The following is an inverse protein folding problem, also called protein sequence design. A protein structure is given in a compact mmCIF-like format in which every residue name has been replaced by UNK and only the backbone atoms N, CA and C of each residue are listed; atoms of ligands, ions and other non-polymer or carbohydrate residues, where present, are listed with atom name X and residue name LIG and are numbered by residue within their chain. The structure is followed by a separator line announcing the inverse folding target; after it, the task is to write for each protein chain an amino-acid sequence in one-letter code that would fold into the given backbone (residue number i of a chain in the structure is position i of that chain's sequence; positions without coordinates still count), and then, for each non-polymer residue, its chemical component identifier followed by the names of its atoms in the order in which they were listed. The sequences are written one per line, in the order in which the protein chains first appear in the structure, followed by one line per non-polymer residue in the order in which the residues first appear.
data_IF_294553177483
#
_entry.id   IF_294553177483
#
_cell.length_a   1.000
_cell.length_b   1.000
_cell.length_c   1.000
_cell.angle_alpha   90.00
_cell.angle_beta   90.00
_cell.angle_gamma   90.00
#
_symmetry.space_group_name_H-M   'P 1'
#
loop_
_entity.id
_entity.type
_entity.pdbx_description
1 polymer ?
#
# COMPACT_ATOMS: atom_id res chain seq x y z
N UNK A 1 13.09 10.28 15.04
CA UNK A 1 11.63 11.08 15.50
C UNK A 1 12.09 12.38 15.96
N UNK A 2 11.88 13.56 14.39
CA UNK A 2 11.33 14.72 14.63
C UNK A 2 10.19 14.84 15.60
N UNK A 3 9.92 14.94 16.94
CA UNK A 3 8.94 15.51 17.64
C UNK A 3 8.10 16.38 16.90
N UNK A 4 6.91 16.70 17.59
CA UNK A 4 6.36 18.10 17.56
C UNK A 4 6.96 19.12 17.60
N UNK A 5 7.66 19.04 18.95
CA UNK A 5 8.82 19.81 19.26
C UNK A 5 10.08 20.44 18.75
N UNK A 6 10.34 19.62 17.88
CA UNK A 6 11.95 20.01 17.19
C UNK A 6 11.58 21.22 15.97
N UNK A 7 12.69 21.85 16.21
CA UNK A 7 12.37 22.85 15.30
C UNK A 7 12.06 22.74 13.81
N UNK A 8 12.83 22.17 13.10
CA UNK A 8 12.31 21.14 11.93
C UNK A 8 11.09 20.65 11.06
N UNK A 9 10.46 20.05 12.45
CA UNK A 9 9.29 19.37 11.64
C UNK A 9 7.84 20.05 11.44
N UNK A 10 7.45 21.27 12.36
CA UNK A 10 6.39 22.09 11.28
C UNK A 10 7.13 22.73 9.88
N UNK A 11 8.22 23.07 9.93
CA UNK A 11 8.86 23.44 8.57
C UNK A 11 8.78 22.53 7.36
N UNK A 12 9.20 21.09 7.76
CA UNK A 12 9.37 20.22 7.13
C UNK A 12 7.67 19.27 6.78
N UNK A 13 6.85 19.53 7.35
CA UNK A 13 5.46 19.15 7.34
C UNK A 13 4.90 20.15 6.40
N UNK A 14 5.12 21.47 6.42
CA UNK A 14 4.34 22.48 5.51
C UNK A 14 5.09 22.49 4.05
N UNK A 15 6.23 22.32 4.20
CA UNK A 15 7.40 21.98 3.05
C UNK A 15 6.28 21.05 2.23
N UNK A 16 6.49 19.88 2.62
CA UNK A 16 5.71 18.41 1.82
C UNK A 16 4.07 18.95 2.26
N UNK A 17 3.56 19.40 2.54
CA UNK A 17 2.02 19.93 2.09
C UNK A 17 2.03 20.91 1.55
N UNK A 18 2.55 21.93 1.25
CA UNK A 18 2.70 22.84 0.12
C UNK A 18 3.41 21.67 -1.17
N UNK A 19 4.14 21.05 -1.15
CA UNK A 19 4.24 20.25 -2.30
C UNK A 19 3.47 19.34 -2.81
N UNK A 20 2.21 18.84 -2.14
CA UNK A 20 1.33 17.86 -2.38
C UNK A 20 0.20 18.83 -3.04
N UNK A 21 0.49 20.23 -2.70
CA UNK A 21 -0.64 20.84 -3.50
C UNK A 21 -0.49 21.32 -4.29
N UNK A 22 0.60 21.57 -4.92
CA UNK A 22 1.24 21.99 -6.29
C UNK A 22 1.42 20.35 -7.04
N UNK A 23 1.83 19.64 -6.66
CA UNK A 23 1.79 17.92 -7.48
C UNK A 23 0.35 17.91 -7.78
N UNK A 24 -0.88 18.10 -6.99
CA UNK A 24 -1.99 17.65 -7.43
C UNK A 24 -2.42 18.82 -8.57
N UNK A 25 -1.88 19.80 -8.89
CA UNK A 25 -2.79 20.86 -9.35
C UNK A 25 -1.98 20.95 -10.85
N UNK A 26 0.05 20.49 -10.58
CA UNK A 26 0.35 20.43 -11.78
C UNK A 26 0.47 19.11 -12.59
N UNK A 27 1.04 19.22 -14.12
CA UNK A 27 0.51 18.09 -14.57
C UNK A 27 1.52 16.73 -14.49
N UNK A 28 1.69 15.61 -14.26
CA UNK A 28 2.56 14.57 -14.52
C UNK A 28 3.72 14.67 -14.47
N UNK A 29 4.24 15.07 -16.19
CA UNK A 29 5.41 15.16 -16.93
C UNK A 29 6.06 16.19 -15.86
N UNK A 30 5.40 17.17 -15.15
CA UNK A 30 6.45 18.19 -14.71
C UNK A 30 7.51 17.78 -13.04
N UNK A 31 6.48 17.41 -12.41
CA UNK A 31 7.29 16.64 -11.26
C UNK A 31 7.74 15.59 -11.05
N UNK A 32 6.49 14.18 -11.13
CA UNK A 32 6.65 13.39 -11.28
C UNK A 32 7.80 12.90 -12.43
N UNK A 33 7.16 12.60 -13.11
CA UNK A 33 8.28 12.16 -14.81
C UNK A 33 9.88 12.67 -14.70
N UNK A 34 10.35 14.11 -14.05
CA UNK A 34 11.39 14.62 -14.24
C UNK A 34 12.21 14.09 -12.70
N UNK A 35 11.35 14.01 -12.07
CA UNK A 35 12.50 14.14 -10.30
C UNK A 35 12.24 12.48 -9.69
N UNK A 36 11.41 12.08 -10.13
CA UNK A 36 10.78 10.63 -9.38
C UNK A 36 11.59 9.61 -10.01
N UNK A 37 12.94 9.09 -10.34
CA UNK A 37 12.97 8.41 -11.71
C UNK A 37 14.44 8.09 -10.76
N UNK A 38 14.90 9.32 -10.72
CA UNK A 38 16.37 9.48 -10.04
C UNK A 38 16.03 9.10 -8.47
N UNK A 39 15.16 9.20 -7.36
CA UNK A 39 14.82 9.04 -6.47
C UNK A 39 14.50 7.54 -6.19
N UNK A 40 13.65 7.13 -7.18
CA UNK A 40 13.67 5.75 -7.38
C UNK A 40 15.02 4.56 -8.19
N UNK A 41 15.93 5.30 -8.70
CA UNK A 41 16.70 4.50 -8.27
C UNK A 41 18.01 5.00 -7.58
N UNK A 42 18.13 6.10 -6.95
CA UNK A 42 18.58 6.09 -5.25
C UNK A 42 18.24 4.69 -4.79
N UNK A 43 16.95 4.58 -4.38
CA UNK A 43 15.99 3.40 -3.48
C UNK A 43 16.27 2.19 -3.70
N UNK A 44 17.01 2.11 -5.19
CA UNK A 44 17.28 0.64 -5.70
C UNK A 44 18.82 0.28 -5.39
N UNK A 45 19.40 1.56 -5.57
CA UNK A 45 20.92 1.51 -5.54
C UNK A 45 20.99 1.13 -3.73
N UNK A 46 20.26 2.06 -3.00
CA UNK A 46 20.09 2.02 -1.45
C UNK A 46 19.76 0.29 -1.07
N UNK A 47 18.60 -0.05 -1.79
CA UNK A 47 18.10 -1.81 -1.15
C UNK A 47 18.89 -2.48 -1.67
N UNK A 48 19.98 -2.76 -2.60
CA UNK A 48 20.86 -3.43 -3.28
C UNK A 48 22.25 -3.56 -2.51
N UNK A 49 22.86 -2.03 -1.65
CA UNK A 49 23.61 -1.96 -0.68
C UNK A 49 23.34 -1.92 0.38
N UNK A 50 22.12 -2.53 0.56
CA UNK A 50 21.67 -3.10 1.62
C UNK A 50 21.70 -4.74 2.12
N UNK A 51 21.45 -5.40 0.54
CA UNK A 51 21.00 -6.70 0.30
C UNK A 51 22.59 -7.07 0.32
N UNK A 52 23.87 -6.30 -0.33
CA UNK A 52 25.05 -6.95 -0.40
C UNK A 52 25.68 -6.68 0.96
N UNK A 53 25.38 -6.01 1.86
CA UNK A 53 25.75 -5.58 3.25
C UNK A 53 25.22 -6.82 3.95
N UNK A 54 24.13 -7.40 3.98
CA UNK A 54 23.26 -7.93 4.97
C UNK A 54 23.75 -9.19 4.54
N UNK A 55 24.07 -9.37 3.12
CA UNK A 55 24.81 -11.03 2.75
C UNK A 55 25.72 -10.98 3.46
N UNK A 56 27.25 -10.46 3.53
CA UNK A 56 28.48 -10.04 4.18
C UNK A 56 28.33 -10.37 5.54
N UNK A 57 27.43 -9.71 5.98
CA UNK A 57 27.03 -9.80 8.13
C UNK A 57 26.48 -11.45 8.10
N UNK A 58 25.47 -11.70 7.55
CA UNK A 58 25.08 -13.29 7.36
C UNK A 58 25.92 -14.31 7.05
N UNK A 59 26.77 -13.65 6.67
CA UNK A 59 27.89 -14.87 6.59
C UNK A 59 28.49 -15.59 7.27
N UNK A 60 28.91 -14.72 8.25
CA UNK A 60 29.61 -15.04 9.60
C UNK A 60 28.91 -14.89 10.67
N UNK A 61 27.30 -14.32 10.42
CA UNK A 61 26.21 -14.44 11.24
C UNK A 61 25.13 -15.03 10.88
N UNK A 62 24.89 -16.32 10.55
CA UNK A 62 23.70 -16.43 10.34
C UNK A 62 22.13 -16.82 10.70
N UNK A 63 22.77 -16.85 12.08
CA UNK A 63 21.32 -16.26 13.16
C UNK A 63 20.90 -14.67 13.27
N UNK A 64 21.37 -14.18 12.41
CA UNK A 64 20.78 -12.57 12.21
C UNK A 64 19.35 -12.90 11.04
N UNK A 65 19.03 -13.72 10.29
CA UNK A 65 18.01 -14.06 9.60
C UNK A 65 17.26 -15.44 10.18
N UNK A 66 17.59 -15.88 11.93
CA UNK A 66 16.87 -16.60 12.44
C UNK A 66 15.75 -15.66 13.09
N UNK A 67 14.80 -17.16 13.57
CA UNK A 67 13.66 -16.78 14.59
C UNK A 67 14.30 -16.67 15.70
N UNK A 68 15.38 -16.04 16.63
CA UNK A 68 16.08 -16.00 17.67
C UNK A 68 15.36 -16.32 19.11
N UNK A 69 15.70 -16.67 20.04
CA UNK A 69 14.66 -15.96 21.27
C UNK A 69 14.36 -14.74 21.68
N UNK A 70 15.34 -13.51 20.82
CA UNK A 70 14.75 -12.45 21.11
C UNK A 70 13.32 -12.15 20.06
N UNK A 71 13.65 -12.87 18.73
CA UNK A 71 12.81 -12.23 17.74
C UNK A 71 11.28 -12.77 18.29
N UNK A 72 11.19 -14.59 18.76
CA UNK A 72 10.17 -14.61 19.27
C UNK A 72 9.77 -14.39 21.02
N UNK A 73 10.41 -13.74 21.15
CA UNK A 73 9.65 -12.90 22.79
C UNK A 73 8.84 -11.42 22.18
N UNK A 74 9.53 -10.82 20.85
CA UNK A 74 8.78 -9.80 20.13
C UNK A 74 7.51 -9.76 19.26
N UNK A 75 7.82 -11.02 18.91
CA UNK A 75 6.45 -11.82 17.52
C UNK A 75 4.97 -11.21 18.22
N UNK A 76 4.11 -10.76 16.86
CA UNK A 76 2.66 -11.06 17.37
C UNK A 76 1.98 -12.25 17.40
N UNK A 77 1.48 -12.27 18.59
CA UNK A 77 0.62 -13.50 18.91
C UNK A 77 -0.58 -13.71 18.08
N UNK A 78 -1.38 -12.49 17.45
CA UNK A 78 -1.74 -12.48 16.55
C UNK A 78 -2.20 -13.58 15.26
N UNK A 79 -3.22 -14.37 15.21
CA UNK A 79 -3.78 -15.59 14.47
C UNK A 79 -3.16 -14.63 12.52
N UNK A 80 -1.85 -15.30 12.08
CA UNK A 80 -1.41 -15.13 10.59
C UNK A 80 -2.70 -14.43 9.53
N UNK A 81 -3.90 -15.40 9.38
CA UNK A 81 -4.99 -15.03 8.80
C UNK A 81 -5.93 -14.83 10.08
N UNK A 82 -5.97 -13.20 9.32
CA UNK A 82 -6.44 -12.58 8.38
C UNK A 82 -5.13 -11.26 8.52
N UNK A 83 -4.95 -10.75 10.05
CA UNK A 83 -3.67 -10.26 10.51
C UNK A 83 -2.84 -9.55 9.80
N UNK A 84 -1.98 -10.77 9.22
CA UNK A 84 -0.33 -10.63 8.34
C UNK A 84 -1.44 -9.74 6.66
N UNK A 85 -1.75 -10.36 6.35
CA UNK A 85 -2.58 -9.87 5.41
C UNK A 85 -3.24 -8.81 5.10
N UNK A 86 -3.92 -7.89 5.72
CA UNK A 86 -4.45 -6.74 6.54
C UNK A 86 -3.05 -5.47 6.10
N UNK A 87 -2.12 -6.40 7.49
CA UNK A 87 -1.28 -5.21 8.19
C UNK A 87 0.20 -4.79 7.24
N UNK A 88 0.38 -5.98 5.98
CA UNK A 88 1.11 -5.55 5.14
C UNK A 88 0.54 -5.27 3.75
N UNK A 89 -0.65 -4.40 3.87
CA UNK A 89 -1.97 -4.36 2.98
C UNK A 89 -0.44 -4.26 1.55
N UNK A 90 0.33 -3.02 1.52
CA UNK A 90 0.42 -3.00 0.09
C UNK A 90 1.31 -4.21 -0.50
N UNK A 91 2.27 -5.00 0.75
CA UNK A 91 2.80 -5.87 0.40
C UNK A 91 2.70 -7.42 -0.25
N UNK A 92 1.45 -7.49 0.29
CA UNK A 92 0.88 -8.76 -0.03
C UNK A 92 -0.25 -8.54 -1.51
N UNK A 93 -0.95 -7.19 -1.21
CA UNK A 93 -1.70 -7.07 -2.29
C UNK A 93 -2.53 -5.52 -2.65
N UNK A 94 -2.17 -4.99 -3.36
CA UNK A 94 -2.66 -4.00 -3.04
C UNK A 94 -3.91 -3.17 -3.91
N UNK A 95 -4.53 -2.65 -3.59
CA UNK A 95 -5.81 -1.79 -4.11
C UNK A 95 -5.57 -0.98 -4.21
N UNK A 96 -4.72 -0.12 -3.68
CA UNK A 96 -4.20 1.34 -4.08
C UNK A 96 -3.51 0.97 -5.77
N UNK A 97 -2.38 0.06 -5.87
CA UNK A 97 -2.23 0.48 -7.14
C UNK A 97 -3.29 0.57 -8.25
N UNK A 98 -4.38 -0.28 -8.36
CA UNK A 98 -5.30 -0.31 -9.22
C UNK A 98 -5.95 0.84 -9.01
N UNK A 99 -6.14 1.98 -8.02
CA UNK A 99 -6.46 3.29 -8.57
C UNK A 99 -5.41 4.46 -9.12
N UNK A 100 -4.05 3.82 -9.37
CA UNK A 100 -3.50 4.54 -9.94
C UNK A 100 -3.03 3.94 -11.01
N UNK A 101 -3.03 2.71 -11.42
CA UNK A 101 -3.32 2.00 -13.00
C UNK A 101 -3.71 2.63 -13.94
N UNK A 102 -4.58 3.48 -13.83
CA UNK A 102 -5.36 4.05 -14.72
C UNK A 102 -4.46 5.55 -15.44
N UNK A 103 -3.63 6.35 -14.65
CA UNK A 103 -2.37 7.10 -14.98
C UNK A 103 -1.33 6.58 -15.55
N UNK A 104 -0.66 5.23 -15.23
CA UNK A 104 0.22 4.53 -15.74
C UNK A 104 -0.05 4.28 -16.77
N UNK A 105 -1.44 3.56 -17.33
CA UNK A 105 -1.66 3.36 -18.70
C UNK A 105 -1.83 4.64 -19.51
N UNK A 106 -2.13 5.33 -19.33
CA UNK A 106 -2.17 6.76 -20.26
C UNK A 106 -0.80 7.41 -20.55
N UNK A 107 0.25 7.10 -19.80
CA UNK A 107 1.52 7.29 -20.38
C UNK A 107 2.49 6.29 -20.70
N UNK A 108 1.90 5.20 -20.68
CA UNK A 108 2.70 4.33 -21.72
C UNK A 108 2.43 4.38 -23.11
N UNK A 109 3.61 4.00 -23.60
CA UNK A 109 3.65 4.31 -25.19
C UNK A 109 2.96 3.22 -26.01
N UNK A 110 2.82 1.85 -25.72
CA UNK A 110 2.56 0.88 -25.98
C UNK A 110 2.15 -0.42 -25.42
N UNK A 111 1.16 -0.82 -25.83
CA UNK A 111 0.92 -1.97 -24.62
C UNK A 111 1.47 -2.65 -24.51
N UNK A 112 2.87 -3.23 -25.21
CA UNK A 112 3.63 -4.11 -24.94
C UNK A 112 4.46 -3.53 -23.99
N UNK A 113 4.66 -2.62 -23.42
CA UNK A 113 5.54 -2.15 -22.17
C UNK A 113 3.98 -2.38 -20.70
N UNK A 114 2.90 -3.18 -20.86
CA UNK A 114 2.21 -2.84 -19.72
C UNK A 114 2.70 -4.42 -19.49
N UNK A 115 3.07 -5.19 -19.83
CA UNK A 115 3.63 -6.83 -18.59
C UNK A 115 5.05 -6.22 -17.66
N UNK A 116 5.61 -5.10 -18.63
CA UNK A 116 6.90 -4.93 -17.99
C UNK A 116 6.66 -3.36 -16.71
N UNK A 117 5.65 -3.00 -16.96
CA UNK A 117 5.41 -1.80 -15.97
C UNK A 117 4.02 -2.27 -14.97
N UNK A 118 3.20 -3.12 -15.19
CA UNK A 118 2.59 -3.71 -14.37
C UNK A 118 3.01 -4.59 -13.56
N UNK A 119 3.47 -6.18 -14.13
CA UNK A 119 3.58 -7.45 -13.54
C UNK A 119 5.28 -6.76 -13.08
N UNK A 120 6.09 -6.65 -14.39
CA UNK A 120 7.71 -6.50 -13.76
C UNK A 120 7.73 -5.13 -12.32
N UNK A 121 6.87 -4.38 -12.58
CA UNK A 121 7.65 -3.73 -10.92
C UNK A 121 6.72 -3.88 -9.83
N UNK A 122 6.02 -5.03 -9.53
CA UNK A 122 5.08 -5.73 -8.74
C UNK A 122 6.47 -6.50 -8.34
N UNK A 123 7.01 -7.10 -9.27
CA UNK A 123 8.10 -8.19 -8.73
C UNK A 123 9.37 -7.58 -8.29
N UNK A 124 9.70 -6.12 -8.52
CA UNK A 124 10.86 -5.39 -8.03
C UNK A 124 10.45 -4.82 -6.62
N UNK A 125 9.35 -4.42 -6.70
CA UNK A 125 8.63 -3.83 -5.06
C UNK A 125 8.74 -5.11 -4.23
N UNK A 126 8.16 -6.57 -4.69
CA UNK A 126 8.04 -7.79 -4.04
C UNK A 126 10.08 -7.67 -3.43
N UNK A 127 10.38 -7.58 -4.73
CA UNK A 127 12.64 -7.91 -4.07
C UNK A 127 13.00 -7.40 -3.09
N UNK A 128 12.21 -5.56 -3.59
CA UNK A 128 12.70 -4.53 -2.66
C UNK A 128 12.20 -4.60 -1.14
N UNK A 129 11.05 -5.48 -0.81
CA UNK A 129 10.17 -5.90 0.37
C UNK A 129 11.11 -6.80 0.85
N UNK A 130 10.88 -7.80 0.66
CA UNK A 130 11.96 -8.97 1.00
C UNK A 130 13.49 -8.31 1.61
N UNK A 131 14.38 -8.20 0.80
CA UNK A 131 15.55 -7.46 1.34
C UNK A 131 14.92 -6.22 2.73
N UNK A 132 14.35 -5.35 2.45
CA UNK A 132 14.05 -4.65 3.75
C UNK A 132 13.48 -5.24 5.23
N UNK A 133 12.41 -6.66 5.00
CA UNK A 133 12.05 -7.58 5.75
C UNK A 133 13.64 -7.92 6.26
N UNK A 134 14.01 -8.34 5.83
CA UNK A 134 15.47 -9.42 6.31
C UNK A 134 16.08 -8.36 6.81
N UNK A 135 16.32 -7.37 6.53
CA UNK A 135 17.18 -6.19 7.37
C UNK A 135 16.62 -5.91 8.58
N UNK A 136 15.01 -5.66 8.60
CA UNK A 136 14.61 -5.47 9.98
C UNK A 136 14.76 -6.78 10.58
N UNK A 137 14.62 -7.42 10.43
CA UNK A 137 14.91 -8.99 11.30
C UNK A 137 16.27 -9.11 11.83
N UNK A 138 17.30 -8.99 10.93
CA UNK A 138 18.34 -8.92 11.23
C UNK A 138 18.87 -7.58 12.75
N UNK A 139 17.97 -6.45 12.57
CA UNK A 139 18.18 -5.66 13.34
C UNK A 139 17.39 -6.33 14.45
N UNK A 140 16.16 -6.46 14.42
CA UNK A 140 15.41 -7.03 15.69
C UNK A 140 16.30 -8.15 16.76
N UNK A 141 17.03 -9.21 15.83
CA UNK A 141 17.84 -9.86 16.93
C UNK A 141 19.00 -8.88 17.47
N UNK A 142 19.83 -8.70 16.61
CA UNK A 142 20.47 -7.61 17.02
C UNK A 142 20.69 -6.67 18.48
N UNK A 143 19.24 -5.99 17.98
CA UNK A 143 19.06 -4.78 18.94
C UNK A 143 17.60 -4.98 19.33
N UNK A 144 17.30 -5.70 19.86
CA UNK A 144 15.09 -6.14 20.36
C UNK A 144 14.49 -5.03 20.79
N UNK A 145 15.52 -4.07 21.47
CA UNK A 145 14.63 -2.65 21.75
C UNK A 145 13.81 -2.01 20.31
N UNK A 146 14.22 -2.40 19.27
CA UNK A 146 13.94 -1.70 17.89
C UNK A 146 12.79 -2.40 17.26
N UNK A 147 12.42 -3.96 17.86
CA UNK A 147 10.74 -4.79 17.83
C UNK A 147 9.60 -3.78 18.34
N UNK A 148 9.55 -2.67 18.25
CA UNK A 148 8.60 -1.27 18.99
C UNK A 148 7.50 -1.06 17.41
N UNK A 149 6.71 -0.28 18.04
CA UNK A 149 6.12 0.61 17.45
C UNK A 149 6.24 1.66 15.93
N UNK A 150 7.86 2.00 16.31
CA UNK A 150 8.53 3.11 15.97
C UNK A 150 8.99 2.35 14.62
N UNK A 151 8.29 2.53 13.64
CA UNK A 151 9.12 1.81 12.22
C UNK A 151 10.06 2.59 11.68
N UNK A 152 10.13 4.25 11.98
CA UNK A 152 10.89 4.75 11.69
C UNK A 152 12.12 4.92 12.65
N UNK A 153 12.17 4.49 13.52
CA UNK A 153 13.50 3.82 14.38
C UNK A 153 14.37 3.19 13.73
N UNK A 154 13.39 2.08 13.33
CA UNK A 154 13.93 0.92 12.97
C UNK A 154 14.36 0.79 11.24
N UNK A 155 13.83 1.77 10.36
CA UNK A 155 14.24 2.00 9.32
C UNK A 155 15.74 2.82 9.54
N UNK A 156 15.80 3.74 10.42
CA UNK A 156 17.42 4.57 10.77
C UNK A 156 18.01 3.93 11.41
N UNK A 157 17.69 2.84 11.86
CA UNK A 157 18.57 1.81 12.21
C UNK A 157 19.00 0.79 11.61
N UNK A 158 18.23 0.13 10.97
CA UNK A 158 19.10 -0.37 9.30
C UNK A 158 19.72 0.11 8.62
N UNK A 159 19.56 1.27 8.12
CA UNK A 159 20.42 2.03 7.01
C UNK A 159 21.86 2.78 7.74
N UNK A 160 21.51 2.92 8.95
CA UNK A 160 22.86 3.58 9.66
C UNK A 160 23.86 2.29 9.72
N UNK A 161 23.32 1.06 10.31
CA UNK A 161 24.21 0.02 10.61
C UNK A 161 24.64 -0.95 9.32
N UNK A 162 24.11 -1.17 8.18
CA UNK A 162 24.29 -1.55 7.88
C UNK A 162 25.01 -0.89 6.08
N UNK A 163 24.70 0.11 6.39
CA UNK A 163 24.98 1.29 4.95
C UNK A 163 26.03 2.33 5.29
N UNK A 164 26.15 2.57 7.32
CA UNK A 164 27.20 3.60 7.68
C UNK A 164 26.02 5.08 7.45
N UNK A 165 26.70 6.19 7.93
CA UNK A 165 26.11 7.51 8.14
C UNK A 165 26.00 7.91 7.04
N UNK A 166 26.81 8.11 5.93
CA UNK A 166 26.28 8.97 4.30
C UNK A 166 25.69 8.10 3.52
N UNK A 167 25.41 6.74 3.09
CA UNK A 167 24.96 5.88 2.33
C UNK A 167 23.69 5.85 3.42
N UNK A 168 23.40 5.54 4.26
CA UNK A 168 21.94 5.92 5.48
C UNK A 168 21.26 6.47 5.31
N UNK A 169 22.07 7.62 5.43
CA UNK A 169 21.11 9.01 5.30
C UNK A 169 20.51 9.41 4.05
N UNK A 170 21.72 9.15 2.92
CA UNK A 170 20.94 9.05 1.41
C UNK A 170 19.35 7.92 1.04
N UNK A 171 20.07 6.75 1.89
CA UNK A 171 18.71 5.66 1.50
C UNK A 171 17.58 6.58 2.19
N UNK A 172 17.45 6.66 3.88
CA UNK A 172 16.42 7.10 4.25
C UNK A 172 15.48 8.46 3.72
N UNK A 173 16.22 8.92 3.30
CA UNK A 173 15.89 10.27 2.65
C UNK A 173 14.97 9.82 0.96
N UNK A 174 15.49 8.70 0.08
CA UNK A 174 15.18 8.04 -0.70
C UNK A 174 13.77 7.41 -0.40
N UNK A 175 13.71 6.93 0.85
CA UNK A 175 12.59 5.77 1.51
C UNK A 175 11.16 7.04 1.89
N UNK A 176 11.73 8.29 2.42
CA UNK A 176 11.00 9.09 2.86
C UNK A 176 10.58 10.06 1.59
N UNK A 177 10.67 10.00 0.63
CA UNK A 177 10.36 10.65 -0.54
C UNK A 177 9.61 10.02 -1.45
N UNK A 178 9.75 8.41 -1.65
CA UNK A 178 8.63 7.66 -1.75
C UNK A 178 7.58 7.24 -1.10
N UNK A 179 7.61 7.67 0.12
CA UNK A 179 6.29 7.84 0.55
C UNK A 179 5.90 9.12 -0.16
N UNK A 180 6.56 10.33 -0.03
CA UNK A 180 6.05 11.50 -0.61
C UNK A 180 5.68 11.15 -1.50
N UNK A 181 5.48 10.72 -2.81
CA UNK A 181 5.44 10.10 -4.28
C UNK A 181 4.10 8.87 -4.25
N UNK A 182 4.12 8.49 -3.16
CA UNK A 182 2.64 7.35 -2.88
C UNK A 182 1.53 8.68 -2.36
N UNK A 183 1.82 9.46 -1.76
CA UNK A 183 0.56 10.61 -1.20
C UNK A 183 0.28 11.59 -2.18
N UNK A 184 1.24 12.36 -3.05
CA UNK A 184 0.88 12.77 -3.87
C UNK A 184 0.27 12.03 -5.22
N UNK A 185 0.21 10.83 -5.82
CA UNK A 185 -0.59 9.84 -6.48
C UNK A 185 -1.65 10.02 -5.96
N UNK A 186 -1.97 9.47 -5.02
CA UNK A 186 -3.35 9.58 -4.34
C UNK A 186 -3.96 10.30 -3.89
N UNK A 187 -3.87 11.73 -4.25
CA UNK A 187 -4.44 12.62 -3.99
C UNK A 187 -4.62 13.33 -5.25
N UNK A 188 -4.17 13.00 -6.08
CA UNK A 188 -3.97 12.80 -7.83
C UNK A 188 -5.36 11.95 -8.02
N UNK A 189 -4.98 10.53 -7.84
CA UNK A 189 -6.02 9.80 -8.08
C UNK A 189 -7.12 10.14 -7.89
N UNK A 190 -7.47 10.45 -6.00
CA UNK A 190 -8.93 10.94 -5.52
C UNK A 190 -9.57 12.13 -6.34
N UNK A 191 -8.92 12.56 -6.57
CA UNK A 191 -9.31 14.26 -7.42
C UNK A 191 -10.38 13.93 -9.39
N UNK A 192 -9.01 13.06 -9.32
CA UNK A 192 -9.55 12.51 -10.65
C UNK A 192 -10.81 11.30 -11.00
N UNK A 193 -10.71 10.58 -9.53
CA UNK A 193 -12.13 9.80 -9.75
C UNK A 193 -13.40 10.31 -8.99
N UNK A 194 -13.84 11.87 -8.45
CA UNK A 194 -14.34 12.49 -7.85
C UNK A 194 -14.75 13.38 -9.32
N UNK A 195 -13.69 13.59 -9.66
CA UNK A 195 -14.15 14.45 -11.15
C UNK A 195 -14.87 13.79 -12.14
N UNK A 196 -14.45 12.34 -12.35
CA UNK A 196 -15.33 11.55 -13.48
C UNK A 196 -16.94 11.33 -12.16
N UNK A 197 -16.32 11.35 -11.21
CA UNK A 197 -17.76 11.00 -10.62
C UNK A 197 -18.96 11.97 -10.51
N UNK A 198 -18.63 12.26 -10.67
CA UNK A 198 -19.80 14.36 -10.67
C UNK A 198 -19.62 14.57 -12.07
N UNK A 199 -18.60 14.38 -12.86
CA UNK A 199 -18.59 14.65 -14.37
C UNK A 199 -18.12 15.97 -14.58
N UNK A 200 -16.89 16.63 -13.92
CA UNK A 200 -15.84 17.62 -13.61
C UNK A 200 -15.40 17.50 -14.61
N UNK A 201 -15.50 18.52 -15.42
CA UNK A 201 -13.91 18.41 -16.44
C UNK A 201 -12.65 19.04 -15.78
N UNK A 202 -11.72 18.18 -16.46
CA UNK A 202 -10.79 18.84 -15.14
C UNK A 202 -9.60 19.65 -16.79
N UNK A 203 -9.85 20.27 -17.42
CA UNK A 203 -9.03 20.88 -18.62
C UNK A 203 -8.80 22.64 -18.06
N UNK A 204 -9.94 22.96 -17.51
CA UNK A 204 -9.79 24.48 -16.61
C UNK A 204 -8.94 24.18 -15.57
N UNK A 205 -8.15 24.99 -15.22
CA UNK A 205 -7.54 25.45 -14.02
C UNK A 205 -8.47 25.29 -12.96
N UNK A 206 -9.15 26.30 -12.99
CA UNK A 206 -10.45 26.63 -11.91
C UNK A 206 -11.34 26.06 -11.52
N UNK A 207 -11.42 24.51 -12.26
CA UNK A 207 -12.25 23.02 -11.89
C UNK A 207 -11.07 22.28 -10.84
N UNK A 208 -9.84 22.66 -11.34
CA UNK A 208 -8.95 21.45 -10.52
C UNK A 208 -8.87 22.06 -9.57
N UNK A 209 -8.93 23.48 -9.43
CA UNK A 209 -8.98 24.24 -8.05
C UNK A 209 -9.93 24.04 -6.92
N UNK A 210 -11.40 24.31 -7.48
CA UNK A 210 -12.61 24.18 -6.68
C UNK A 210 -12.71 22.63 -6.60
N UNK A 211 -12.12 21.38 -7.08
CA UNK A 211 -11.92 20.48 -6.75
C UNK A 211 -11.03 19.79 -5.69
N UNK A 212 -9.72 20.49 -5.65
CA UNK A 212 -8.79 19.94 -5.41
C UNK A 212 -8.54 20.43 -3.67
N UNK A 213 -9.16 22.05 -3.64
CA UNK A 213 -9.32 22.62 -2.51
C UNK A 213 -9.57 21.79 -1.09
N UNK A 214 -11.04 21.77 -1.65
CA UNK A 214 -11.71 21.08 0.12
C UNK A 214 -11.22 20.10 0.35
N UNK A 215 -10.60 19.21 -0.85
CA UNK A 215 -9.92 17.86 -0.88
C UNK A 215 -8.61 18.02 0.38
N UNK A 216 -7.45 18.97 0.01
CA UNK A 216 -6.88 19.42 0.66
C UNK A 216 -6.80 19.79 2.28
N UNK A 217 -7.87 20.60 2.38
CA UNK A 217 -8.20 21.02 3.74
C UNK A 217 -8.70 19.64 4.64
N UNK A 218 -9.35 18.89 4.07
CA UNK A 218 -10.28 17.52 4.54
C UNK A 218 -9.13 16.78 5.19
N UNK A 219 -7.80 16.58 3.96
CA UNK A 219 -6.34 15.71 4.26
C UNK A 219 -5.69 16.89 5.12
N UNK A 220 -5.39 18.01 5.44
CA UNK A 220 -5.06 18.49 6.45
C UNK A 220 -5.50 18.21 7.77
N UNK A 221 -6.50 18.49 8.25
CA UNK A 221 -7.35 18.09 9.10
C UNK A 221 -7.23 16.97 9.69
N UNK A 222 -7.42 15.76 8.65
CA UNK A 222 -6.53 14.63 9.03
C UNK A 222 -5.52 13.73 9.44
N UNK A 223 -4.65 14.34 9.06
CA UNK A 223 -3.23 14.34 9.02
C UNK A 223 -2.84 15.29 10.39
N UNK A 224 -3.85 15.95 10.67
CA UNK A 224 -3.54 17.04 12.09
C UNK A 224 -4.08 16.11 13.22
N UNK A 225 -4.70 15.66 12.61
CA UNK A 225 -5.47 15.09 14.11
C UNK A 225 -4.59 13.25 14.03
N UNK A 226 -4.46 13.11 12.83
CA UNK A 226 -3.32 11.62 12.74
C UNK A 226 -2.00 12.06 13.34
N UNK A 227 -1.52 13.15 13.53
CA UNK A 227 -0.48 13.62 14.08
C UNK A 227 -0.72 13.84 15.49
N UNK A 228 -1.86 13.82 16.39
CA UNK A 228 -1.91 14.74 17.71
C UNK A 228 -1.36 13.93 18.57
N UNK A 229 -1.84 12.54 18.20
CA UNK A 229 -1.55 11.37 19.37
C UNK A 229 -0.74 10.17 18.36
N UNK A 230 -0.70 8.98 19.21
CA UNK A 230 0.12 7.69 18.59
C UNK A 230 -1.00 6.86 18.17
N UNK A 231 -2.52 7.02 18.99
CA UNK A 231 -3.48 6.31 18.99
C UNK A 231 -4.31 6.81 17.68
N UNK A 232 -4.42 8.13 17.20
CA UNK A 232 -5.17 8.42 16.01
C UNK A 232 -4.48 7.99 14.94
N UNK A 233 -2.86 8.51 14.97
CA UNK A 233 -2.19 6.98 13.97
C UNK A 233 -2.97 5.63 13.95
N UNK A 234 -2.57 5.49 14.78
CA UNK A 234 -2.98 3.52 14.70
C UNK A 234 -4.31 3.27 13.77
N UNK A 235 -5.05 4.44 14.29
CA UNK A 235 -6.50 4.35 13.99
C UNK A 235 -6.63 4.69 12.49
N UNK A 236 -5.89 5.39 12.05
CA UNK A 236 -6.07 5.89 10.66
C UNK A 236 -5.06 4.71 9.77
N UNK A 237 -4.18 4.24 9.98
CA UNK A 237 -3.48 3.45 9.55
C UNK A 237 -4.00 2.11 9.66
N UNK A 238 -5.01 1.69 10.24
CA UNK A 238 -5.59 0.31 10.39
C UNK A 238 -7.15 0.59 9.18
N UNK A 239 -7.85 1.50 9.29
CA UNK A 239 -8.49 2.07 7.70
C UNK A 239 -7.62 2.07 6.46
N UNK A 240 -7.03 2.72 6.46
CA UNK A 240 -6.24 2.23 5.32
C UNK A 240 -5.79 1.11 4.84
N UNK A 241 -5.38 0.41 6.06
CA UNK A 241 -4.97 -1.13 5.66
C UNK A 241 -5.62 -2.15 5.50
N UNK A 242 -7.21 -1.69 5.98
CA UNK A 242 -8.41 -2.82 6.09
C UNK A 242 -8.79 -2.22 4.57
N UNK A 243 -9.17 -0.95 4.51
CA UNK A 243 -9.65 -0.46 3.30
C UNK A 243 -8.65 -0.31 2.01
N UNK A 244 -7.81 -0.87 1.63
CA UNK A 244 -6.88 -1.39 0.57
C UNK A 244 -7.47 -2.06 0.53
N UNK A 245 -7.50 -3.61 1.17
CA UNK A 245 -7.53 -4.62 0.81
C UNK A 245 -9.45 -4.90 0.50
N UNK A 246 -10.36 -3.91 1.29
CA UNK A 246 -11.37 -3.78 0.24
C UNK A 246 -11.15 -3.32 -0.93
N UNK A 247 -10.74 -2.31 -1.81
CA UNK A 247 -10.55 -1.93 -2.78
C UNK A 247 -9.89 -2.83 -3.68
N UNK A 248 -8.51 -3.65 -3.39
CA UNK A 248 -8.68 -4.99 -4.25
C UNK A 248 -8.93 -6.13 -4.49
N UNK A 249 -10.41 -6.26 -3.46
CA UNK A 249 -10.97 -7.18 -3.91
C UNK A 249 -12.30 -6.95 -4.73
N UNK A 250 -12.62 -5.51 -4.51
CA UNK A 250 -13.65 -5.03 -5.45
C UNK A 250 -13.08 -4.84 -6.65
N UNK A 251 -11.26 -4.62 -7.05
CA UNK A 251 -10.97 -4.43 -8.12
C UNK A 251 -11.02 -5.49 -9.05
N UNK A 252 -10.48 -6.92 -8.03
CA UNK A 252 -10.22 -8.19 -8.46
C UNK A 252 -11.75 -8.76 -9.32
N UNK A 253 -12.50 -8.43 -8.08
CA UNK A 253 -13.94 -9.37 -8.60
C UNK A 253 -14.10 -8.71 -10.21
N UNK A 254 -14.52 -7.20 -10.55
CA UNK A 254 -14.93 -6.60 -11.52
C UNK A 254 -13.67 -6.78 -12.92
N UNK A 255 -12.18 -7.39 -12.61
CA UNK A 255 -11.59 -8.07 -13.19
C UNK A 255 -12.22 -9.37 -14.08
N UNK A 256 -12.37 -9.99 -13.00
CA UNK A 256 -13.47 -11.55 -13.03
C UNK A 256 -14.51 -11.40 -13.98
N UNK A 257 -15.18 -10.69 -13.87
CA UNK A 257 -16.73 -10.37 -14.58
C UNK A 257 -16.18 -9.56 -16.01
N UNK A 258 -14.81 -8.42 -15.98
CA UNK A 258 -14.53 -8.64 -17.67
C UNK A 258 -13.99 -9.61 -17.71
N UNK A 259 -12.76 -10.45 -17.67
CA UNK A 259 -12.42 -11.84 -18.26
C UNK A 259 -13.07 -12.94 -18.40
N UNK A 260 -14.20 -12.65 -17.41
CA UNK A 260 -15.61 -13.45 -18.11
C UNK A 260 -16.33 -13.18 -19.46
N UNK A 261 -16.79 -11.95 -19.58
CA UNK A 261 -16.68 -11.28 -21.16
C UNK A 261 -16.06 -11.73 -22.05
N UNK A 262 -14.94 -11.66 -21.90
CA UNK A 262 -13.64 -11.50 -22.39
C UNK A 262 -13.54 -13.18 -23.05
N UNK A 263 -14.01 -14.47 -22.42
CA UNK A 263 -14.65 -15.32 -22.76
C UNK A 263 -12.55 -15.78 -22.14
N UNK A 264 -11.94 -14.68 -21.44
CA UNK A 264 -10.46 -15.73 -20.77
C UNK A 264 -9.98 -16.14 -19.25
N UNK A 265 -8.95 -16.43 -19.34
CA UNK A 265 -9.49 -17.60 -17.43
C UNK A 265 -9.70 -16.42 -16.50
N UNK A 266 -10.78 -16.48 -16.30
CA UNK A 266 -10.90 -15.11 -14.76
C UNK A 266 -10.53 -16.26 -13.74
N UNK A 267 -10.22 -17.52 -13.79
CA UNK A 267 -9.66 -17.89 -11.78
C UNK A 267 -8.46 -17.29 -11.59
N UNK A 268 -7.34 -16.60 -12.56
CA UNK A 268 -6.42 -16.09 -12.10
C UNK A 268 -6.74 -14.51 -11.26
N UNK A 269 -7.74 -13.88 -11.38
CA UNK A 269 -8.94 -12.76 -10.63
C UNK A 269 -9.28 -12.93 -9.86
N UNK A 270 -10.33 -14.42 -9.83
CA UNK A 270 -11.40 -15.03 -9.00
C UNK A 270 -10.89 -15.45 -7.60
N UNK A 271 -9.97 -16.18 -7.56
CA UNK A 271 -9.27 -16.84 -6.92
C UNK A 271 -8.57 -16.36 -6.16
N UNK A 272 -7.84 -15.27 -6.24
CA UNK A 272 -6.84 -14.13 -5.38
C UNK A 272 -8.13 -13.40 -4.36
N UNK A 273 -9.32 -13.06 -5.20
CA UNK A 273 -10.19 -11.77 -5.18
C UNK A 273 -11.12 -12.88 -4.16
N UNK A 274 -11.56 -13.74 -3.63
CA UNK A 274 -12.25 -14.97 -3.08
C UNK A 274 -11.60 -15.15 -1.79
N UNK A 275 -10.34 -15.56 -1.97
CA UNK A 275 -9.54 -14.84 -0.83
C UNK A 275 -8.87 -13.89 -0.06
N UNK A 276 -8.86 -12.76 -0.38
CA UNK A 276 -8.81 -11.39 -0.33
C UNK A 276 -9.81 -10.92 0.50
N UNK A 277 -11.26 -11.44 0.04
CA UNK A 277 -12.58 -11.42 0.57
C UNK A 277 -12.61 -11.81 1.86
N UNK A 278 -12.42 -13.19 2.21
CA UNK A 278 -12.42 -13.77 3.19
C UNK A 278 -11.86 -13.08 4.22
N UNK A 279 -10.44 -12.70 3.79
CA UNK A 279 -9.57 -11.81 4.54
C UNK A 279 -10.10 -10.99 5.21
N UNK A 280 -10.85 -10.01 4.45
CA UNK A 280 -10.63 -8.48 4.88
C UNK A 280 -12.29 -8.64 5.26
N UNK A 281 -12.98 -9.59 5.51
CA UNK A 281 -14.06 -9.76 6.08
C UNK A 281 -13.97 -10.23 7.26
N UNK A 282 -13.09 -11.62 7.36
CA UNK A 282 -12.49 -11.58 8.59
C UNK A 282 -11.97 -10.81 9.62
N UNK A 283 -11.09 -9.83 9.18
CA UNK A 283 -10.29 -8.92 9.52
C UNK A 283 -11.27 -8.06 10.33
N UNK A 284 -12.20 -7.48 9.29
CA UNK A 284 -13.26 -6.49 10.42
C UNK A 284 -14.01 -7.09 11.44
N UNK A 285 -14.21 -8.02 11.65
CA UNK A 285 -15.31 -9.11 12.41
C UNK A 285 -14.44 -9.37 13.56
N UNK A 286 -13.26 -9.96 13.35
CA UNK A 286 -12.35 -10.14 14.47
C UNK A 286 -11.48 -9.32 15.00
N UNK A 287 -11.22 -8.11 14.48
CA UNK A 287 -10.18 -7.52 15.25
C UNK A 287 -11.28 -6.24 16.30
N UNK A 288 -10.25 -5.70 17.04
CA UNK A 288 -10.95 -5.08 18.18
C UNK A 288 -9.70 -4.52 18.99
N UNK A 289 -10.00 -3.74 20.11
CA UNK A 289 -9.31 -3.31 21.34
C UNK A 289 -8.83 -4.27 22.20
N UNK A 290 -9.57 -5.38 22.59
CA UNK A 290 -9.25 -6.70 23.32
C UNK A 290 -8.59 -7.49 22.90
N UNK A 291 -8.34 -7.46 21.41
CA UNK A 291 -7.28 -8.39 20.29
C UNK A 291 -5.78 -7.64 20.11
N UNK A 292 -5.67 -6.20 21.28
CA UNK A 292 -4.70 -5.32 21.06
C UNK A 292 -4.58 -4.96 19.83
N UNK A 293 -5.54 -4.73 18.58
CA UNK A 293 -5.79 -4.31 17.61
C UNK A 293 -6.89 -3.14 17.50
N UNK A 294 -6.59 -2.50 16.35
CA UNK A 294 -7.54 -1.19 16.06
C UNK A 294 -9.54 -1.53 16.38
N UNK A 295 -10.40 -0.85 16.29
CA UNK A 295 -11.70 -0.91 16.51
C UNK A 295 -12.19 -1.85 15.30
N UNK A 296 -13.07 -2.68 15.62
CA UNK A 296 -14.10 -3.79 14.79
C UNK A 296 -15.10 -4.45 15.66
N UNK A 297 -15.52 -5.57 15.05
CA UNK A 297 -16.74 -6.23 15.97
C UNK A 297 -16.19 -7.12 17.61
N UNK A 298 -15.16 -7.65 16.80
CA UNK A 298 -14.47 -8.31 18.47
C UNK A 298 -15.14 -9.32 18.71
N UNK A 299 -15.53 -10.54 17.24
CA UNK A 299 -16.53 -11.62 17.74
C UNK A 299 -14.93 -12.69 17.52
N UNK A 300 -15.26 -13.91 18.12
CA UNK A 300 -14.54 -15.05 18.52
C UNK A 300 -13.91 -15.35 16.84
N UNK A 301 -12.86 -15.76 16.80
CA UNK A 301 -11.91 -16.31 15.35
C UNK A 301 -12.66 -17.33 14.53
N UNK A 302 -13.22 -18.43 15.48
CA UNK A 302 -13.84 -19.43 14.54
C UNK A 302 -15.44 -19.23 14.18
N UNK A 303 -15.90 -18.08 15.14
CA UNK A 303 -17.13 -17.11 14.21
C UNK A 303 -16.88 -16.45 12.89
N UNK A 304 -16.22 -15.45 13.39
CA UNK A 304 -15.27 -14.66 12.55
C UNK A 304 -15.32 -15.33 10.96
N UNK A 305 -14.39 -16.21 11.40
CA UNK A 305 -14.13 -17.35 9.60
C UNK A 305 -15.55 -17.55 9.47
N UNK A 306 -16.14 -18.27 10.23
CA UNK A 306 -17.68 -18.91 9.59
C UNK A 306 -18.11 -17.75 9.15
N UNK A 307 -18.48 -16.83 9.66
CA UNK A 307 -19.18 -15.50 8.70
C UNK A 307 -18.25 -15.18 7.81
N UNK A 308 -17.57 -14.89 7.66
CA UNK A 308 -16.38 -14.35 6.58
C UNK A 308 -16.60 -15.68 5.27
N UNK A 309 -16.29 -16.54 6.00
CA UNK A 309 -16.70 -17.68 4.96
C UNK A 309 -18.12 -17.84 4.12
N UNK A 310 -19.20 -17.67 4.60
CA UNK A 310 -20.33 -17.33 4.19
C UNK A 310 -20.60 -16.52 3.27
N UNK A 311 -20.45 -14.80 3.41
CA UNK A 311 -20.53 -14.00 2.91
C UNK A 311 -19.31 -13.54 1.58
N UNK A 312 -18.12 -14.97 1.98
CA UNK A 312 -17.13 -14.45 0.94
C UNK A 312 -18.06 -15.91 -0.38
N UNK A 313 -18.68 -16.67 0.04
CA UNK A 313 -18.77 -17.45 -1.03
C UNK A 313 -20.10 -17.28 -1.49
N UNK A 314 -21.25 -16.39 -0.60
CA UNK A 314 -22.06 -15.80 -1.34
C UNK A 314 -21.72 -14.53 -2.47
N UNK A 315 -20.99 -14.32 -2.07
CA UNK A 315 -20.16 -12.83 -3.13
C UNK A 315 -19.38 -13.08 -4.10
N UNK A 316 -18.89 -14.15 -3.85
CA UNK A 316 -18.32 -15.08 -4.65
C UNK A 316 -19.48 -15.82 -5.66
N UNK A 317 -20.55 -16.07 -5.53
CA UNK A 317 -21.69 -16.59 -6.04
C UNK A 317 -22.56 -15.50 -6.94
N UNK A 318 -22.26 -14.23 -6.53
CA UNK A 318 -22.62 -12.87 -6.75
C UNK A 318 -21.95 -12.66 -8.06
N UNK A 319 -20.83 -12.48 -7.90
CA UNK A 319 -19.46 -11.83 -8.93
C UNK A 319 -19.67 -13.12 -9.94
N UNK A 320 -19.83 -14.66 -9.65
CA UNK A 320 -20.16 -15.50 -10.82
C UNK A 320 -21.47 -15.39 -11.82
N UNK A 321 -22.31 -15.08 -11.20
CA UNK A 321 -23.65 -14.88 -11.33
C UNK A 321 -23.66 -13.70 -12.56
N UNK A 322 -23.33 -12.50 -12.32
CA UNK A 322 -22.86 -11.26 -13.03
C UNK A 322 -22.43 -11.46 -13.83
N UNK A 323 -20.91 -12.51 -14.11
CA UNK A 323 -19.89 -12.35 -15.15
C UNK A 323 -20.97 -13.45 -15.86
N UNK A 324 -21.74 -14.25 -15.81
CA UNK A 324 -22.77 -15.29 -16.52
C UNK A 324 -23.19 -14.04 -17.49
N UNK A 325 -24.40 -13.25 -16.63
CA UNK A 325 -25.43 -12.35 -17.14
C UNK A 325 -24.73 -11.42 -18.13
N UNK A 326 -23.92 -10.51 -17.76
CA UNK A 326 -22.93 -9.71 -18.56
C UNK A 326 -22.63 -10.31 -19.88
N UNK A 327 -21.66 -11.55 -19.92
CA UNK A 327 -21.21 -12.49 -21.02
C UNK A 327 -22.45 -12.77 -21.89
N UNK A 328 -23.49 -13.43 -21.24
CA UNK A 328 -25.11 -13.58 -22.23
C UNK A 328 -25.48 -12.12 -22.77
N UNK A 329 -25.41 -10.97 -22.72
CA UNK A 329 -25.53 -9.89 -22.85
C UNK A 329 -25.03 -9.72 -24.11
N UNK A 330 -23.44 -9.61 -23.97
CA UNK A 330 -22.64 -9.50 -25.19
C UNK A 330 -22.88 -10.21 -26.46
N UNK A 331 -23.20 -12.05 -26.04
CA UNK A 331 -23.37 -12.99 -27.24
C UNK A 331 -24.57 -12.26 -28.11
N UNK A 332 -25.74 -11.86 -27.18
CA UNK A 332 -26.52 -11.14 -27.45
C UNK A 332 -26.84 -10.11 -28.87
N UNK A 333 -26.01 -8.76 -28.06
CA UNK A 333 -25.61 -8.20 -28.47
C UNK A 333 -24.72 -8.06 -29.74
N UNK A 334 -24.04 -9.17 -30.03
CA UNK A 334 -23.01 -9.41 -31.24
C UNK A 334 -21.71 -8.72 -31.01
N UNK A 335 -21.56 -8.34 -29.63
CA UNK A 335 -20.16 -7.72 -29.37
C UNK A 335 -19.40 -9.30 -29.53
N UNK A 336 -18.28 -9.12 -30.26
CA UNK A 336 -17.54 -10.33 -30.68
C UNK A 336 -15.67 -9.61 -30.28
N UNK A 337 -15.51 -10.28 -29.21
CA UNK A 337 -13.89 -9.74 -28.70
C UNK A 337 -13.10 -10.53 -29.61
#
# INVERSE_FOLDING_TARGET
QMRPGSSLFWPAVIVIFLYYICATLFPVDKIIGKIYPIFGGLLLIGSLALFVSLICHVWNRPELLTETANFKRGMYTQPIVPVLFVTIACGILSGFHATQSPIIARTMATERDGRANFYGMMIVEGIIAMIWAAGAMAIYNLFPAFMGPNANATLTKITTYFLGTWMGAVTTIAVVILAVTSGDTALRSLRLSLAESFSISQVSLRNRFLLTLPLIVLVSILLWWSNSNAQSFKWLWNYFAWGNQVLAVFTLFTVTVWLMRRRKNFLIALLPGVFMMFVVTSFILWTSPVHQLPWGFGLDLQLAYSLAGNFTAFTAGLVLYQGLVKRKEDEIAGIRD
#
